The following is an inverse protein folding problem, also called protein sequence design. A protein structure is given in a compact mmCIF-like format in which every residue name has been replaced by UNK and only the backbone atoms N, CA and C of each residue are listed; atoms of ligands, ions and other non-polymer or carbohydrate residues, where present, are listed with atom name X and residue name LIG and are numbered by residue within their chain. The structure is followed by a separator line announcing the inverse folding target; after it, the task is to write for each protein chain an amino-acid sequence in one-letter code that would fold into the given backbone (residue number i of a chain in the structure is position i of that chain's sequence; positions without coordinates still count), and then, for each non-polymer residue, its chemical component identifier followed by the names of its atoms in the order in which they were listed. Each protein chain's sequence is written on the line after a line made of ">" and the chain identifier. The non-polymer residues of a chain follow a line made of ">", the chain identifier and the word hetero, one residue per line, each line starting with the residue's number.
data_IF_568492953248
#
_entry.id   IF_568492953248
#
_cell.length_a   1.000
_cell.length_b   1.000
_cell.length_c   1.000
_cell.angle_alpha   90.00
_cell.angle_beta   90.00
_cell.angle_gamma   90.00
#
_symmetry.space_group_name_H-M   'P 1'
#
loop_
_entity.id
_entity.type
_entity.pdbx_description
1 polymer ?
#
# COMPACT_ATOMS: atom_id res chain seq x y z
N UNK A 1 -32.50 -15.88 22.07
CA UNK A 1 -30.92 -16.25 21.71
C UNK A 1 -30.36 -15.38 20.46
N UNK A 2 -30.15 -13.90 20.60
CA UNK A 2 -29.74 -13.20 20.09
C UNK A 2 -28.35 -13.72 18.85
N UNK A 3 -28.55 -14.10 17.59
CA UNK A 3 -27.46 -14.79 16.10
C UNK A 3 -26.36 -13.81 16.54
N UNK A 4 -25.50 -13.89 17.18
CA UNK A 4 -24.15 -12.76 16.74
C UNK A 4 -23.57 -12.84 15.61
N UNK A 5 -24.53 -12.10 15.09
CA UNK A 5 -23.56 -11.62 13.71
C UNK A 5 -21.99 -11.44 13.87
N UNK A 6 -21.66 -12.70 12.54
CA UNK A 6 -20.30 -12.71 12.49
C UNK A 6 -19.68 -11.49 11.67
N UNK A 7 -18.99 -11.28 11.64
CA UNK A 7 -17.78 -10.54 11.80
C UNK A 7 -17.12 -10.47 10.01
N UNK A 8 -17.45 -11.82 9.51
CA UNK A 8 -17.12 -12.29 8.37
C UNK A 8 -18.62 -11.90 7.50
N UNK A 9 -17.90 -11.45 6.12
CA UNK A 9 -19.05 -11.27 5.41
C UNK A 9 -18.76 -11.74 4.01
N UNK A 10 -19.35 -12.43 2.96
CA UNK A 10 -19.31 -12.53 1.74
C UNK A 10 -19.69 -11.58 0.97
N UNK A 11 -18.32 -11.32 0.32
CA UNK A 11 -18.32 -10.50 -1.52
C UNK A 11 -18.69 -11.71 -2.23
N UNK A 12 -19.39 -12.40 -2.19
CA UNK A 12 -19.79 -13.46 -3.49
C UNK A 12 -21.48 -13.45 -3.84
N UNK A 13 -22.14 -12.79 -2.91
CA UNK A 13 -23.67 -12.57 -3.00
C UNK A 13 -23.74 -11.25 -2.60
N UNK A 14 -24.81 -10.68 -3.85
CA UNK A 14 -25.30 -9.34 -3.81
C UNK A 14 -24.79 -8.18 -4.61
N UNK A 15 -25.25 -6.91 -4.84
CA UNK A 15 -24.71 -5.96 -5.55
C UNK A 15 -23.33 -5.99 -5.63
N UNK A 16 -22.71 -6.19 -6.66
CA UNK A 16 -21.13 -5.22 -6.63
C UNK A 16 -20.81 -4.12 -6.40
N UNK A 17 -21.48 -3.03 -6.85
CA UNK A 17 -21.23 -1.81 -6.50
C UNK A 17 -21.40 -1.22 -5.38
N UNK A 18 -22.74 -2.09 -4.35
CA UNK A 18 -22.64 -2.20 -3.00
C UNK A 18 -21.61 -2.40 -2.16
N UNK A 19 -21.54 -3.88 -2.50
CA UNK A 19 -20.12 -4.51 -2.05
C UNK A 19 -19.06 -3.87 -2.33
N UNK A 20 -18.78 -3.36 -3.09
CA UNK A 20 -17.57 -2.58 -3.32
C UNK A 20 -16.98 -1.08 -2.59
N UNK A 21 -17.98 -0.42 -2.76
CA UNK A 21 -18.82 0.78 -2.01
C UNK A 21 -18.23 0.66 -0.36
N UNK A 22 -19.25 -0.39 0.09
CA UNK A 22 -18.92 -0.73 1.66
C UNK A 22 -18.05 -0.96 2.13
N UNK A 23 -16.76 -2.08 1.28
CA UNK A 23 -15.83 -2.43 1.84
C UNK A 23 -14.77 -1.39 1.78
N UNK A 24 -14.39 -0.89 0.38
CA UNK A 24 -13.52 0.38 0.24
C UNK A 24 -13.64 2.00 0.53
N UNK A 25 -14.83 2.11 1.18
CA UNK A 25 -15.05 3.44 2.23
C UNK A 25 -13.86 3.22 3.64
N UNK A 26 -14.04 1.97 4.02
CA UNK A 26 -13.38 2.05 5.76
C UNK A 26 -12.26 1.63 5.63
N UNK A 27 -11.41 1.29 4.22
CA UNK A 27 -10.43 1.21 4.10
C UNK A 27 -9.77 2.48 2.92
N UNK A 28 -10.34 3.33 2.55
CA UNK A 28 -10.26 4.76 2.67
C UNK A 28 -10.13 5.71 3.65
N UNK A 29 -10.93 5.45 4.68
CA UNK A 29 -10.69 6.57 5.95
C UNK A 29 -9.66 5.73 6.77
N UNK A 30 -9.01 4.16 6.50
CA UNK A 30 -8.23 3.81 7.37
C UNK A 30 -6.64 4.52 6.42
N UNK A 31 -6.60 4.93 5.47
CA UNK A 31 -5.51 5.32 4.91
C UNK A 31 -5.58 7.29 4.88
N UNK A 32 -6.62 7.39 5.19
CA UNK A 32 -6.60 8.97 5.19
C UNK A 32 -6.04 9.12 7.01
N UNK A 33 -6.43 8.25 7.68
CA UNK A 33 -5.94 8.58 8.86
C UNK A 33 -4.45 8.17 9.01
N UNK A 34 -4.30 7.15 8.53
CA UNK A 34 -2.46 6.84 8.20
C UNK A 34 -1.48 7.89 7.97
N UNK A 35 -2.67 8.97 6.59
CA UNK A 35 -1.82 10.32 5.52
C UNK A 35 -1.87 10.84 7.05
N UNK A 36 -2.76 11.13 8.08
CA UNK A 36 -2.84 12.23 8.81
C UNK A 36 -2.20 11.93 10.01
N UNK A 37 -1.70 10.80 10.46
CA UNK A 37 -1.12 10.52 11.63
C UNK A 37 0.29 11.14 11.23
N UNK A 38 1.01 10.46 10.04
CA UNK A 38 1.95 10.41 9.44
C UNK A 38 2.50 11.83 9.23
N UNK A 39 1.48 12.51 8.43
CA UNK A 39 2.01 14.38 8.92
C UNK A 39 2.09 15.09 10.27
N UNK A 40 0.88 14.51 11.32
CA UNK A 40 1.22 15.12 12.60
C UNK A 40 2.61 14.41 13.16
N UNK A 41 2.96 13.41 13.02
CA UNK A 41 4.68 13.39 13.48
C UNK A 41 5.96 13.64 12.67
N UNK A 42 5.40 14.25 11.84
CA UNK A 42 6.72 15.35 11.12
C UNK A 42 6.56 16.50 11.56
N UNK A 43 5.34 17.11 11.71
CA UNK A 43 5.18 18.36 12.35
C UNK A 43 5.84 18.50 13.66
N UNK A 44 5.58 17.24 14.67
CA UNK A 44 6.07 17.08 15.91
C UNK A 44 7.55 16.74 15.85
N UNK A 45 8.43 16.05 15.13
CA UNK A 45 9.94 16.19 14.76
C UNK A 45 10.17 17.54 14.61
N UNK A 46 9.57 18.04 13.28
CA UNK A 46 10.35 19.73 12.89
C UNK A 46 9.81 21.06 14.40
N UNK A 47 8.79 20.95 15.12
CA UNK A 47 8.30 21.81 16.17
C UNK A 47 9.14 21.22 17.27
N UNK A 48 9.22 19.90 17.76
CA UNK A 48 10.23 20.14 19.27
C UNK A 48 11.50 19.78 18.87
N UNK A 49 12.41 19.05 17.69
CA UNK A 49 13.59 19.01 17.13
C UNK A 49 14.75 19.40 16.51
N UNK A 50 13.87 20.98 16.19
CA UNK A 50 14.07 21.17 14.32
C UNK A 50 14.65 20.64 13.51
N UNK A 51 14.96 21.75 12.45
CA UNK A 51 15.16 21.46 11.33
C UNK A 51 15.95 20.27 10.93
N UNK A 52 16.88 20.07 11.62
CA UNK A 52 18.09 18.83 11.58
C UNK A 52 17.56 17.34 11.74
N UNK A 53 16.41 17.74 12.80
CA UNK A 53 15.98 16.17 12.99
C UNK A 53 14.87 15.89 11.77
N UNK A 54 14.52 16.82 11.48
CA UNK A 54 13.13 16.53 10.02
C UNK A 54 14.11 16.36 9.00
N UNK A 55 14.82 16.25 8.18
CA UNK A 55 16.09 16.52 7.41
C UNK A 55 16.32 14.93 7.53
N UNK A 56 16.71 14.52 9.22
CA UNK A 56 17.34 13.10 9.63
C UNK A 56 16.13 12.27 9.09
N UNK A 57 14.93 12.24 9.18
CA UNK A 57 13.40 11.36 9.01
C UNK A 57 13.81 11.39 7.85
N UNK A 58 13.13 12.89 7.19
CA UNK A 58 13.02 12.74 5.55
C UNK A 58 13.96 11.86 5.10
N UNK A 59 15.21 11.74 5.34
CA UNK A 59 16.63 11.39 4.16
C UNK A 59 15.70 9.94 4.51
N UNK A 60 15.40 9.19 5.30
CA UNK A 60 14.99 7.99 5.81
C UNK A 60 13.88 7.03 4.84
N UNK A 61 13.33 8.02 4.27
CA UNK A 61 11.39 7.96 3.76
C UNK A 61 11.84 7.29 2.79
N UNK A 62 12.44 7.27 1.38
CA UNK A 62 12.69 6.43 0.66
C UNK A 62 12.89 4.70 1.07
N UNK A 63 14.02 4.81 1.91
CA UNK A 63 14.06 3.04 2.29
C UNK A 63 13.25 2.40 3.45
N UNK A 64 12.52 3.54 4.00
CA UNK A 64 11.27 2.85 4.78
C UNK A 64 10.64 2.64 3.72
N UNK A 65 10.13 3.64 2.84
CA UNK A 65 8.78 3.05 1.81
C UNK A 65 9.59 1.69 1.17
N UNK A 66 10.71 1.59 0.93
CA UNK A 66 11.05 0.15 0.20
C UNK A 66 11.03 -0.88 0.62
N UNK A 67 11.81 -0.91 2.16
CA UNK A 67 11.64 -2.10 2.91
C UNK A 67 10.19 -2.14 3.47
N UNK A 68 9.80 -1.75 4.39
CA UNK A 68 8.63 -1.60 4.82
C UNK A 68 6.98 -2.32 3.70
N UNK A 69 7.03 -1.17 2.76
CA UNK A 69 6.40 -1.54 1.72
C UNK A 69 6.40 -2.88 1.37
N UNK A 70 7.99 -3.54 0.92
CA UNK A 70 8.13 -5.11 0.80
C UNK A 70 7.37 -5.74 2.00
N UNK A 71 7.28 -5.73 3.18
CA UNK A 71 6.65 -6.21 4.05
C UNK A 71 5.23 -6.07 3.89
N UNK A 72 4.88 -5.08 3.97
CA UNK A 72 3.02 -4.76 3.74
C UNK A 72 2.59 -5.70 2.68
N UNK A 73 3.85 -5.71 1.07
CA UNK A 73 3.69 -6.54 -0.29
C UNK A 73 2.96 -7.98 0.26
N UNK A 74 4.07 -8.29 1.22
CA UNK A 74 4.54 -10.14 1.54
C UNK A 74 2.59 -10.02 2.05
N UNK A 75 2.88 -9.66 3.25
CA UNK A 75 1.05 -9.55 4.39
C UNK A 75 0.04 -9.71 3.15
N UNK A 76 -0.21 -8.93 2.46
CA UNK A 76 -1.34 -8.58 1.51
C UNK A 76 -1.14 -9.79 0.25
N UNK A 77 -0.32 -10.46 -0.09
CA UNK A 77 0.28 -11.60 -0.89
C UNK A 77 -0.30 -12.76 -0.13
N UNK A 78 -0.07 -12.76 0.91
CA UNK A 78 -0.38 -14.37 1.86
C UNK A 78 -1.84 -14.29 2.45
N UNK A 79 -2.75 -12.76 2.14
CA UNK A 79 -4.00 -12.92 2.37
C UNK A 79 -4.94 -13.05 1.19
N UNK A 80 -4.18 -13.00 -0.19
CA UNK A 80 -4.68 -13.84 -1.04
C UNK A 80 -5.33 -14.97 -1.65
N UNK A 81 -4.59 -16.32 -0.73
CA UNK A 81 -5.06 -17.53 -0.95
C UNK A 81 -6.06 -17.18 0.41
N UNK A 82 -6.19 -17.33 1.17
CA UNK A 82 -7.05 -16.73 2.36
C UNK A 82 -8.62 -16.56 1.83
N UNK A 83 -8.42 -15.10 0.88
CA UNK A 83 -9.61 -15.08 0.63
C UNK A 83 -10.43 -16.01 -0.80
N UNK A 84 -9.27 -16.57 -1.41
CA UNK A 84 -9.92 -17.91 -2.42
C UNK A 84 -10.49 -18.71 -1.65
N UNK A 85 -9.76 -19.18 -0.51
CA UNK A 85 -10.69 -20.17 0.13
C UNK A 85 -11.68 -19.97 0.74
N UNK A 86 -11.88 -18.72 1.60
CA UNK A 86 -12.86 -18.16 1.78
C UNK A 86 -14.20 -18.23 0.97
N UNK A 87 -13.59 -17.79 -0.16
CA UNK A 87 -14.82 -17.76 -1.31
C UNK A 87 -14.93 -19.13 -1.81
N UNK A 88 -14.07 -20.23 -2.29
CA UNK A 88 -14.52 -21.07 -2.05
C UNK A 88 -15.24 -22.22 -1.19
N UNK A 89 -15.52 -21.91 0.47
CA UNK A 89 -15.78 -22.28 1.46
C UNK A 89 -15.42 -23.76 1.73
N UNK A 90 -13.99 -23.78 1.27
CA UNK A 90 -12.95 -24.60 1.96
C UNK A 90 -12.13 -24.26 3.72
N UNK A 91 -12.98 -24.61 4.61
CA UNK A 91 -12.73 -24.38 5.87
C UNK A 91 -10.96 -24.64 5.45
N UNK A 92 -10.72 -25.81 6.10
CA UNK A 92 -9.50 -26.45 5.98
C UNK A 92 -8.25 -26.32 5.71
N UNK A 93 -8.28 -25.81 4.20
CA UNK A 93 -7.39 -24.97 3.51
C UNK A 93 -7.53 -23.28 3.76
N UNK A 94 -8.67 -22.99 3.92
CA UNK A 94 -8.64 -21.89 5.14
C UNK A 94 -7.64 -21.72 6.32
N UNK A 95 -7.71 -22.22 6.96
CA UNK A 95 -6.81 -21.98 8.49
C UNK A 95 -5.77 -22.85 8.13
N UNK A 96 -5.22 -24.20 6.82
CA UNK A 96 -4.15 -23.79 6.92
C UNK A 96 -3.11 -23.20 6.23
N UNK A 97 -3.94 -22.07 5.18
CA UNK A 97 -3.43 -20.90 4.80
C UNK A 97 -3.01 -19.65 5.65
N UNK A 98 -4.06 -19.59 6.67
CA UNK A 98 -3.34 -18.73 7.86
C UNK A 98 -2.61 -18.93 8.75
N UNK A 99 -2.23 -20.27 8.97
CA UNK A 99 -1.60 -20.90 10.01
C UNK A 99 -0.28 -20.95 9.23
N UNK A 100 -0.48 -21.50 8.31
CA UNK A 100 1.41 -21.22 7.41
C UNK A 100 1.50 -19.84 7.35
N UNK A 101 0.91 -19.02 6.69
CA UNK A 101 0.95 -17.46 6.26
C UNK A 101 1.48 -17.17 7.81
N UNK A 102 0.83 -17.16 8.93
CA UNK A 102 1.59 -16.39 9.97
C UNK A 102 2.98 -16.79 10.70
N UNK A 103 3.00 -18.42 10.60
CA UNK A 103 4.79 -18.68 10.70
C UNK A 103 5.52 -17.89 9.60
N UNK A 104 5.01 -18.46 8.62
CA UNK A 104 6.28 -17.90 7.90
C UNK A 104 6.24 -16.23 7.97
N UNK A 105 5.33 -15.45 7.68
CA UNK A 105 5.13 -14.04 8.04
C UNK A 105 6.12 -13.63 9.75
N UNK A 106 6.13 -14.41 10.18
CA UNK A 106 6.80 -14.44 11.46
C UNK A 106 8.47 -14.90 11.36
N UNK A 107 8.66 -15.91 10.93
CA UNK A 107 10.14 -16.08 10.10
C UNK A 107 10.62 -15.37 9.34
N UNK A 108 9.67 -14.54 8.22
CA UNK A 108 10.16 -13.25 7.92
C UNK A 108 10.51 -11.89 8.27
N UNK A 109 9.72 -11.82 8.84
CA UNK A 109 9.56 -10.71 9.67
C UNK A 109 11.03 -11.06 10.76
N UNK A 110 11.23 -11.48 11.15
CA UNK A 110 12.61 -11.90 11.87
C UNK A 110 14.06 -11.71 11.12
N UNK A 111 13.73 -12.34 10.07
CA UNK A 111 14.75 -12.44 9.41
C UNK A 111 15.42 -10.72 8.85
N UNK A 112 14.10 -10.35 7.98
CA UNK A 112 13.62 -9.03 7.43
C UNK A 112 14.90 -8.38 8.46
N UNK A 113 14.11 -8.29 10.16
CA UNK A 113 14.74 -7.16 10.91
C UNK A 113 16.24 -7.70 11.34
N UNK A 114 16.38 -8.71 10.93
CA UNK A 114 18.42 -8.79 11.26
C UNK A 114 19.09 -8.59 10.12
N UNK A 115 18.73 -9.16 9.13
CA UNK A 115 18.88 -8.64 7.81
C UNK A 115 19.38 -7.08 7.79
N UNK A 116 18.17 -6.45 8.14
CA UNK A 116 18.14 -4.63 8.03
C UNK A 116 18.97 -3.91 9.02
N UNK A 117 18.85 -4.54 10.42
CA UNK A 117 19.41 -4.01 11.17
C UNK A 117 20.77 -4.13 11.50
N UNK A 118 21.92 -5.43 10.95
CA UNK A 118 23.17 -5.57 10.69
C UNK A 118 23.34 -4.41 9.30
N UNK A 119 23.04 -4.27 8.75
CA UNK A 119 23.45 -3.56 7.33
C UNK A 119 22.81 -1.84 7.67
N UNK A 120 22.10 -1.12 8.56
CA UNK A 120 21.00 -0.02 8.66
C UNK A 120 22.15 0.65 8.49
N UNK A 121 23.33 1.37 9.11
CA UNK A 121 24.35 2.00 8.72
C UNK A 121 24.96 1.97 7.30
N UNK A 122 25.19 1.04 7.01
CA UNK A 122 25.83 0.60 5.62
C UNK A 122 25.22 1.26 4.24
N UNK A 123 23.96 0.71 4.75
CA UNK A 123 22.79 1.47 3.74
C UNK A 123 22.48 3.06 3.55
N UNK A 124 22.62 3.63 4.82
CA UNK A 124 22.68 5.11 5.05
C UNK A 124 23.63 5.58 4.48
N UNK A 125 24.69 4.96 4.65
CA UNK A 125 26.20 5.24 3.77
C UNK A 125 25.93 5.16 2.15
N UNK A 126 25.29 4.45 2.22
CA UNK A 126 25.37 4.07 0.53
C UNK A 126 24.34 5.00 -0.07
N UNK A 127 23.13 5.73 0.57
CA UNK A 127 22.51 6.12 0.42
C UNK A 127 23.22 7.47 -0.17
N UNK A 128 24.16 8.17 0.54
CA UNK A 128 24.68 9.19 0.64
C UNK A 128 24.36 9.86 1.73
N UNK A 129 23.60 9.90 2.62
CA UNK A 129 22.93 10.40 3.80
C UNK A 129 24.25 11.23 4.44
N UNK A 130 24.05 12.83 4.17
CA UNK A 130 24.61 13.87 4.97
C UNK A 130 25.14 13.49 6.38
N UNK A 131 26.50 13.61 6.48
CA UNK A 131 27.39 13.36 7.69
C UNK A 131 26.88 14.04 9.18
N UNK A 132 26.02 14.56 9.28
CA UNK A 132 25.64 15.93 9.79
C UNK A 132 24.13 15.17 10.16
N UNK A 133 23.71 14.52 9.56
CA UNK A 133 22.15 13.87 9.97
C UNK A 133 22.08 12.62 10.00
N UNK A 134 23.01 11.90 9.79
CA UNK A 134 23.55 10.63 9.93
C UNK A 134 23.58 9.66 10.90
N UNK A 135 23.59 10.20 11.82
CA UNK A 135 23.35 9.57 13.56
C UNK A 135 21.84 9.74 13.91
N UNK A 136 21.26 11.06 13.60
CA UNK A 136 20.09 11.00 13.30
C UNK A 136 18.70 10.16 12.83
N UNK A 137 19.34 10.10 11.73
CA UNK A 137 18.81 9.27 10.25
C UNK A 137 18.66 7.62 11.21
N UNK A 138 19.87 7.29 11.40
CA UNK A 138 20.25 5.84 12.00
C UNK A 138 19.69 5.79 13.30
N UNK A 139 19.34 6.38 14.14
CA UNK A 139 18.72 6.18 15.34
C UNK A 139 16.93 6.18 15.22
N UNK A 140 16.78 6.97 14.38
CA UNK A 140 15.22 6.67 13.98
C UNK A 140 14.94 5.05 13.16
N UNK A 141 15.05 5.23 11.78
CA UNK A 141 15.22 3.98 10.78
C UNK A 141 15.58 2.62 11.71
N UNK A 142 16.78 2.98 12.62
CA UNK A 142 16.71 1.15 13.33
C UNK A 142 15.47 0.72 14.10
N UNK A 143 15.55 2.02 14.68
CA UNK A 143 13.98 1.64 15.61
C UNK A 143 12.62 0.96 14.67
N UNK A 144 13.00 1.88 13.48
CA UNK A 144 11.82 1.66 12.49
C UNK A 144 11.88 0.04 12.25
N UNK A 145 13.19 -0.44 11.80
CA UNK A 145 13.79 -1.41 11.71
C UNK A 145 13.55 -2.77 12.65
N UNK A 146 13.66 -2.34 13.74
CA UNK A 146 13.55 -3.28 15.03
C UNK A 146 12.28 -3.51 15.08
N UNK A 147 10.96 -2.60 14.64
CA UNK A 147 9.71 -2.86 14.75
C UNK A 147 8.91 -3.68 13.45
N UNK A 148 9.89 -3.90 13.09
CA UNK A 148 9.15 -4.73 11.26
C UNK A 148 8.00 -5.88 11.50
N UNK A 149 8.56 -6.85 13.03
CA UNK A 149 7.60 -7.99 13.64
C UNK A 149 6.41 -7.31 13.95
N UNK A 150 6.33 -6.42 14.75
CA UNK A 150 5.21 -5.67 14.99
C UNK A 150 4.38 -4.94 14.18
N UNK A 151 4.81 -4.24 12.70
CA UNK A 151 4.21 -3.82 12.06
C UNK A 151 3.90 -4.77 10.67
N UNK A 152 4.11 -6.07 10.90
CA UNK A 152 3.99 -7.44 10.21
C UNK A 152 3.01 -8.10 11.12
N UNK A 153 3.07 -7.92 11.92
CA UNK A 153 1.75 -8.02 12.94
C UNK A 153 0.49 -7.76 12.83
N UNK A 154 0.38 -6.57 12.83
CA UNK A 154 -0.70 -5.53 12.41
C UNK A 154 -1.14 -5.86 10.76
N UNK A 155 -0.20 -5.85 9.72
CA UNK A 155 -0.44 -6.03 8.67
C UNK A 155 -0.96 -7.24 8.06
N UNK A 156 -0.38 -8.41 8.71
CA UNK A 156 -1.16 -9.58 8.92
C UNK A 156 -2.30 -10.02 9.10
N UNK A 157 -2.22 -9.64 10.53
CA UNK A 157 -3.69 -9.66 10.83
C UNK A 157 -4.70 -9.22 10.22
N UNK A 158 -4.46 -7.77 9.96
CA UNK A 158 -5.49 -6.56 9.08
C UNK A 158 -5.67 -7.41 7.77
N UNK A 159 -4.56 -8.11 7.05
CA UNK A 159 -4.86 -8.21 5.48
C UNK A 159 -6.00 -9.80 5.92
N UNK A 160 -5.93 -10.44 7.03
CA UNK A 160 -6.20 -11.86 6.85
C UNK A 160 -8.12 -11.38 7.41
N UNK A 161 -8.16 -10.51 7.86
CA UNK A 161 -9.50 -10.16 8.38
C UNK A 161 -10.34 -9.32 7.18
N UNK A 162 -9.85 -8.55 6.57
CA UNK A 162 -9.91 -7.87 4.94
C UNK A 162 -10.44 -9.38 3.82
N UNK A 163 -9.73 -10.23 3.98
CA UNK A 163 -9.93 -11.81 3.42
C UNK A 163 -10.85 -12.05 3.50
N UNK A 164 -11.70 -12.23 4.92
CA UNK A 164 -12.29 -12.73 5.49
C UNK A 164 -13.69 -11.48 5.34
N UNK A 165 -13.61 -10.52 4.60
CA UNK A 165 -14.69 -9.24 4.58
C UNK A 165 -14.45 -8.67 5.70
N UNK A 166 -14.03 -8.43 6.76
CA UNK A 166 -14.00 -7.13 7.31
C UNK A 166 -13.07 -6.48 7.52
N UNK A 167 -13.58 -5.34 6.78
CA UNK A 167 -12.15 -3.92 6.70
C UNK A 167 -12.74 -2.78 7.27
N UNK A 168 -13.82 -3.15 8.39
CA UNK A 168 -14.20 -2.05 9.32
C UNK A 168 -13.43 -1.95 11.07
N UNK A 169 -13.22 -3.36 11.25
CA UNK A 169 -12.62 -3.62 12.46
C UNK A 169 -10.75 -3.06 12.53
N UNK A 170 -9.94 -3.92 11.19
CA UNK A 170 -9.28 -2.96 11.04
C UNK A 170 -9.33 -1.52 11.32
N UNK A 171 -9.68 -0.60 10.79
CA UNK A 171 -9.74 0.55 10.80
C UNK A 171 -9.54 1.08 12.14
N UNK A 172 -10.90 0.91 12.79
CA UNK A 172 -10.92 0.80 14.32
C UNK A 172 -9.96 0.69 14.98
N UNK A 173 -9.18 -0.37 14.64
CA UNK A 173 -7.79 -0.36 15.41
C UNK A 173 -7.20 0.43 15.18
N UNK A 174 -6.69 0.71 13.87
CA UNK A 174 -5.72 1.75 13.02
C UNK A 174 -6.33 2.95 13.62
N UNK A 175 -6.80 3.44 13.66
CA UNK A 175 -7.78 4.71 14.22
C UNK A 175 -7.10 4.80 16.02
N UNK A 176 -7.63 4.27 17.09
CA UNK A 176 -6.84 3.59 18.03
C UNK A 176 -5.61 3.89 18.03
N UNK A 177 -4.87 2.95 17.20
CA UNK A 177 -3.12 2.93 17.33
C UNK A 177 -2.42 4.85 17.03
N UNK A 178 -3.68 5.51 16.03
CA UNK A 178 -2.95 6.77 15.32
C UNK A 178 -2.85 7.51 16.68
N UNK A 179 -4.40 8.02 17.48
CA UNK A 179 -3.94 8.09 18.47
C UNK A 179 -3.64 8.26 19.63
N UNK A 180 -3.08 7.04 20.08
CA UNK A 180 -1.73 6.44 20.59
C UNK A 180 -0.62 6.52 20.30
N UNK A 181 -0.30 6.50 19.38
CA UNK A 181 1.05 7.10 18.44
C UNK A 181 1.04 8.80 18.88
N UNK A 182 0.19 9.67 18.42
CA UNK A 182 0.50 11.25 18.80
C UNK A 182 0.58 11.50 19.91
N UNK A 183 -0.10 10.35 20.98
CA UNK A 183 0.38 11.05 22.21
C UNK A 183 1.77 10.60 22.67
N UNK A 184 1.95 9.53 22.26
CA UNK A 184 3.74 8.55 22.29
C UNK A 184 4.29 9.74 22.43
N UNK A 185 4.61 10.07 20.74
CA UNK A 185 4.84 11.21 20.24
C UNK A 185 5.50 11.93 21.71
N UNK A 186 4.73 12.51 21.47
CA UNK A 186 4.60 13.93 22.13
C UNK A 186 5.23 13.60 24.27
N UNK A 187 4.83 12.65 23.83
CA UNK A 187 5.89 12.13 25.56
C UNK A 187 7.35 11.88 25.42
N UNK A 188 7.34 11.37 24.47
CA UNK A 188 8.74 10.19 23.79
C UNK A 188 9.73 11.15 22.90
N UNK A 189 9.25 12.37 22.05
CA UNK A 189 9.92 12.73 21.65
C UNK A 189 11.16 13.87 21.98
N UNK A 190 10.59 14.49 23.71
CA UNK A 190 11.46 15.23 24.61
C UNK A 190 12.93 14.50 24.90
N UNK A 191 12.50 13.16 25.85
CA UNK A 191 13.56 12.36 26.09
C UNK A 191 14.54 11.72 25.19
N UNK A 192 14.10 11.13 24.49
CA UNK A 192 14.52 10.31 23.61
C UNK A 192 15.05 10.96 21.77
N UNK A 193 13.91 12.57 21.65
CA UNK A 193 14.78 12.68 20.35
C UNK A 193 13.90 12.00 19.45
N UNK A 194 14.73 11.94 17.83
CA UNK A 194 14.12 10.79 17.11
C UNK A 194 13.67 9.66 17.03
N UNK A 195 14.52 8.79 17.48
CA UNK A 195 14.34 7.46 18.21
C UNK A 195 12.95 7.62 18.96
N UNK A 196 12.02 8.86 19.39
CA UNK A 196 11.31 8.20 20.26
C UNK A 196 10.16 8.21 19.92
N UNK A 197 10.15 8.90 18.47
CA UNK A 197 8.92 9.21 17.20
C UNK A 197 9.12 7.93 16.53
N UNK A 198 9.97 7.31 16.25
CA UNK A 198 10.17 5.74 15.61
C UNK A 198 9.04 4.90 16.78
N UNK A 199 9.89 4.95 18.20
CA UNK A 199 9.30 4.06 19.35
C UNK A 199 8.10 3.92 19.28
N UNK A 200 7.25 5.46 19.39
CA UNK A 200 5.23 5.66 19.49
C UNK A 200 5.37 4.98 18.18
N UNK A 201 5.79 4.87 17.19
CA UNK A 201 5.05 4.47 15.70
C UNK A 201 4.90 2.75 15.95
N UNK A 202 5.99 2.23 16.61
CA UNK A 202 6.14 0.69 16.65
C UNK A 202 5.24 -0.24 17.59
N UNK A 203 5.23 1.06 19.03
CA UNK A 203 4.18 0.42 19.88
C UNK A 203 3.04 0.63 19.48
N UNK A 204 2.19 1.76 18.69
CA UNK A 204 1.46 2.11 18.61
C UNK A 204 0.92 1.10 17.63
N UNK A 205 1.49 0.83 16.40
CA UNK A 205 1.43 -0.24 15.51
C UNK A 205 1.00 -1.88 16.09
N UNK A 206 2.31 -2.18 17.29
CA UNK A 206 2.21 -3.45 18.63
C UNK A 206 0.58 -3.29 18.96
N UNK A 207 0.39 -2.29 19.42
CA UNK A 207 -0.54 -2.74 20.01
C UNK A 207 -2.01 -3.26 19.10
N UNK A 208 -2.15 -2.25 18.03
CA UNK A 208 -3.18 -2.38 17.38
C UNK A 208 -3.00 -3.87 16.49
N UNK A 209 -1.71 -4.60 16.30
CA UNK A 209 -1.72 -6.04 15.78
C UNK A 209 -2.29 -6.88 16.91
N UNK A 210 -2.07 -6.55 17.86
CA UNK A 210 -2.34 -7.12 18.91
C UNK A 210 -3.92 -7.37 19.27
N UNK A 211 -4.55 -6.03 19.19
CA UNK A 211 -5.90 -6.41 19.05
C UNK A 211 -6.32 -6.34 18.03
N UNK A 212 -5.96 -6.71 16.93
CA UNK A 212 -6.40 -7.39 15.42
C UNK A 212 -6.54 -8.46 16.14
N UNK A 213 -5.40 -9.09 16.54
CA UNK A 213 -4.94 -10.51 17.04
C UNK A 213 -6.22 -11.18 17.75
N UNK A 214 -6.55 -10.72 19.07
CA UNK A 214 -7.27 -10.52 19.87
C UNK A 214 -8.71 -10.77 19.49
N UNK A 215 -9.14 -9.85 18.67
CA UNK A 215 -10.64 -9.84 18.43
C UNK A 215 -10.94 -11.00 16.98
N UNK A 216 -10.13 -10.99 16.24
CA UNK A 216 -9.98 -11.99 15.17
C UNK A 216 -10.21 -13.75 16.06
N UNK A 217 -9.79 -13.66 17.09
CA UNK A 217 -9.45 -15.26 17.97
C UNK A 217 -11.10 -14.97 18.49
N UNK A 218 -11.33 -13.65 18.83
CA UNK A 218 -12.89 -13.73 19.47
C UNK A 218 -14.07 -13.85 18.48
N UNK A 219 -13.54 -13.43 17.46
CA UNK A 219 -15.19 -13.00 16.47
C UNK A 219 -15.29 -13.67 15.08
N UNK A 220 -13.85 -14.48 14.69
CA UNK A 220 -14.18 -14.86 13.62
C UNK A 220 -14.44 -16.80 13.87
N UNK A 221 -15.45 -17.62 14.37
CA UNK A 221 -15.74 -18.30 14.59
C UNK A 221 -15.20 -19.33 13.56
N UNK A 222 -14.85 -18.98 11.90
CA UNK A 222 -14.48 -19.73 10.90
C UNK A 222 -12.99 -20.78 11.04
N UNK A 223 -12.34 -19.93 11.88
CA UNK A 223 -10.72 -20.02 12.29
C UNK A 223 -11.26 -20.59 13.56
N UNK A 224 -10.88 -22.16 12.58
CA UNK A 224 -10.73 -22.96 14.35
C UNK A 224 -9.77 -24.02 13.58
N UNK A 225 -8.37 -23.56 14.48
CA UNK A 225 -7.28 -24.37 14.43
C UNK A 225 -7.12 -25.35 14.96
N UNK A 226 -6.77 -26.21 14.26
CA UNK A 226 -5.66 -27.57 15.00
C UNK A 226 -4.06 -27.71 14.61
N UNK A 227 -3.49 -28.44 15.62
CA UNK A 227 -1.90 -28.30 15.37
C UNK A 227 -1.53 -28.60 14.09
N UNK A 228 -2.05 -29.39 13.09
CA UNK A 228 -1.61 -29.58 11.84
C UNK A 228 -1.55 -28.63 11.01
N UNK A 229 -2.43 -27.01 11.20
CA UNK A 229 -2.75 -26.05 10.39
C UNK A 229 -1.54 -25.09 10.82
N UNK A 230 -0.69 -25.35 11.99
CA UNK A 230 0.69 -24.51 12.26
C UNK A 230 2.18 -25.33 11.50
N UNK A 231 2.01 -27.08 10.98
CA UNK A 231 2.92 -27.78 10.40
C UNK A 231 2.91 -26.51 8.60
N UNK A 232 3.89 -26.14 8.16
CA UNK A 232 4.58 -25.74 7.39
C UNK A 232 4.55 -27.30 6.18
N UNK A 233 3.40 -26.91 5.61
CA UNK A 233 3.03 -27.81 4.36
C UNK A 233 3.68 -27.32 2.92
N UNK A 234 4.80 -28.05 2.01
CA UNK A 234 5.66 -27.36 1.10
C UNK A 234 4.35 -26.90 0.01
N UNK A 235 3.32 -27.62 -0.09
CA UNK A 235 2.46 -27.21 -1.36
C UNK A 235 1.89 -25.53 -1.07
N UNK A 236 1.56 -25.67 0.22
CA UNK A 236 1.12 -24.04 1.13
C UNK A 236 2.15 -22.67 1.20
N UNK A 237 3.62 -23.38 1.69
CA UNK A 237 4.21 -22.60 1.88
C UNK A 237 4.83 -21.81 -0.14
N UNK A 238 4.96 -23.02 -0.76
CA UNK A 238 5.16 -22.09 -1.53
C UNK A 238 3.70 -21.61 -2.43
N UNK A 239 2.92 -22.07 -2.34
CA UNK A 239 1.90 -21.03 -2.82
C UNK A 239 1.68 -19.76 -1.93
N UNK A 240 2.03 -19.47 -1.00
CA UNK A 240 1.97 -18.19 -0.11
C UNK A 240 3.16 -17.42 -0.31
N UNK A 241 4.34 -17.58 -1.10
CA UNK A 241 5.77 -16.92 -1.57
C UNK A 241 5.57 -17.16 -2.77
N UNK A 242 5.14 -17.66 -3.61
CA UNK A 242 4.48 -17.12 -5.36
C UNK A 242 3.43 -16.28 -5.17
N UNK A 243 2.84 -15.72 -4.06
CA UNK A 243 2.05 -14.55 -4.09
C UNK A 243 2.33 -13.40 -3.20
N UNK A 244 2.93 -13.69 -2.10
CA UNK A 244 3.69 -12.73 -1.37
C UNK A 244 5.01 -11.89 -2.03
N UNK A 245 6.02 -13.06 -2.57
CA UNK A 245 7.14 -12.25 -2.72
C UNK A 245 7.07 -11.43 -4.39
N UNK A 246 6.42 -11.72 -4.75
CA UNK A 246 6.08 -10.71 -5.97
C UNK A 246 5.02 -9.22 -5.81
N UNK A 247 4.41 -9.63 -4.73
CA UNK A 247 3.68 -8.56 -4.28
C UNK A 247 4.78 -7.58 -3.82
N UNK A 248 5.16 -8.43 -2.70
CA UNK A 248 6.35 -6.68 -2.23
C UNK A 248 7.37 -6.35 -3.18
N UNK A 249 7.78 -7.34 -3.69
CA UNK A 249 8.65 -6.99 -4.87
C UNK A 249 8.25 -5.89 -5.73
N UNK A 250 6.98 -5.68 -5.88
CA UNK A 250 6.12 -4.51 -6.41
C UNK A 250 6.39 -3.09 -5.98
N UNK A 251 6.48 -3.37 -4.40
CA UNK A 251 6.56 -1.81 -3.72
C UNK A 251 7.86 -1.58 -3.84
N UNK A 252 9.01 -1.84 -3.99
CA UNK A 252 11.01 -2.16 -4.06
C UNK A 252 10.38 -0.75 -5.15
N UNK A 253 10.07 -2.00 -6.59
CA UNK A 253 10.70 -1.67 -8.05
C UNK A 253 9.54 -0.07 -8.48
N UNK A 254 8.50 -0.13 -7.78
CA UNK A 254 8.16 1.53 -7.87
C UNK A 254 8.90 2.28 -6.74
N UNK A 255 9.29 1.77 -5.91
CA UNK A 255 10.70 2.99 -4.87
C UNK A 255 11.64 3.32 -5.89
N UNK A 256 12.06 2.23 -6.75
CA UNK A 256 13.56 2.34 -7.39
C UNK A 256 13.09 3.33 -8.57
N UNK A 257 11.99 3.15 -9.49
CA UNK A 257 11.34 4.13 -10.30
C UNK A 257 11.01 5.43 -9.77
N UNK A 258 10.81 6.08 -8.66
CA UNK A 258 10.54 6.89 -7.90
C UNK A 258 11.98 7.92 -7.79
N UNK A 259 12.88 7.17 -7.17
CA UNK A 259 14.32 7.70 -6.95
C UNK A 259 15.09 7.94 -8.45
N UNK A 260 14.72 7.49 -9.41
CA UNK A 260 15.10 7.81 -10.55
C UNK A 260 14.73 8.93 -11.07
N UNK A 261 13.11 9.11 -10.84
CA UNK A 261 11.76 10.30 -11.23
C UNK A 261 13.13 11.65 -10.51
N UNK A 262 13.05 11.10 -9.03
CA UNK A 262 14.07 12.56 -7.99
C UNK A 262 15.51 12.52 -8.28
N UNK A 263 15.93 11.84 -8.82
CA UNK A 263 17.24 12.03 -9.22
C UNK A 263 17.16 13.05 -10.29
N UNK A 264 16.87 12.91 -11.60
CA UNK A 264 15.78 13.99 -12.62
C UNK A 264 15.82 15.37 -12.22
N UNK A 265 14.70 15.52 -10.88
CA UNK A 265 13.94 16.42 -10.45
C UNK A 265 15.35 17.14 -9.15
N UNK A 266 16.02 16.58 -8.57
CA UNK A 266 17.01 16.80 -8.33
C UNK A 266 18.32 18.26 -9.18
N UNK A 267 18.09 17.55 -10.40
CA UNK A 267 19.01 18.48 -11.52
C UNK A 267 18.26 19.59 -12.27
N UNK A 268 17.02 19.67 -12.00
CA UNK A 268 16.19 20.93 -12.14
C UNK A 268 16.81 22.25 -10.72
N UNK A 269 16.86 21.62 -9.97
CA UNK A 269 17.82 22.54 -8.91
C UNK A 269 16.18 22.47 -7.68
N UNK A 270 16.32 23.38 -6.75
CA UNK A 270 15.37 23.45 -5.63
C UNK A 270 13.97 23.80 -5.64
N UNK A 271 13.45 24.95 -6.38
CA UNK A 271 12.93 25.19 -6.69
C UNK A 271 11.68 24.24 -7.45
N UNK A 272 12.13 23.54 -8.68
CA UNK A 272 11.58 21.75 -9.50
C UNK A 272 11.45 20.96 -7.71
N UNK A 273 12.27 20.85 -7.00
CA UNK A 273 12.30 20.03 -5.87
C UNK A 273 11.42 20.36 -4.92
N UNK A 274 11.07 21.68 -4.54
CA UNK A 274 9.91 22.01 -3.56
C UNK A 274 8.44 21.99 -4.18
N UNK A 275 8.62 22.22 -5.63
CA UNK A 275 7.08 22.31 -6.45
C UNK A 275 7.03 20.40 -6.60
N UNK A 276 7.70 19.54 -6.54
CA UNK A 276 7.41 18.59 -6.61
C UNK A 276 6.97 17.64 -5.48
N UNK A 277 7.42 18.24 -4.55
CA UNK A 277 7.37 18.03 -2.73
C UNK A 277 6.06 18.00 -2.30
N UNK A 278 5.57 19.58 -2.64
CA UNK A 278 4.26 19.90 -2.70
C UNK A 278 3.23 19.36 -3.35
N UNK A 279 3.55 19.45 -4.42
CA UNK A 279 2.63 18.52 -5.56
C UNK A 279 2.57 17.14 -4.56
N UNK A 280 3.61 16.03 -4.03
CA UNK A 280 3.68 14.76 -4.18
C UNK A 280 2.59 15.08 -2.77
N UNK A 281 2.51 15.95 -1.55
CA UNK A 281 1.97 15.69 -0.50
C UNK A 281 0.53 15.67 -0.31
N UNK A 282 -0.13 16.41 -1.61
CA UNK A 282 -1.13 16.56 -1.69
C UNK A 282 -1.74 15.39 -3.00
N UNK A 283 -0.86 14.60 -3.61
CA UNK A 283 -0.97 13.99 -4.63
C UNK A 283 -1.28 12.32 -3.72
N UNK A 284 -0.68 12.18 -2.71
CA UNK A 284 -0.78 11.15 -1.66
C UNK A 284 -2.79 10.98 -1.40
N UNK A 285 -2.64 12.49 -0.75
CA UNK A 285 -4.46 12.24 0.02
C UNK A 285 -5.40 11.59 -0.87
N UNK A 286 -5.24 12.67 -2.47
CA UNK A 286 -6.14 12.37 -3.55
C UNK A 286 -5.85 10.72 -4.40
N UNK A 287 -4.57 10.07 -4.08
CA UNK A 287 -4.60 8.62 -4.36
C UNK A 287 -4.81 7.67 -3.13
N UNK A 288 -5.48 8.29 -2.11
CA UNK A 288 -5.85 7.34 -1.50
C UNK A 288 -7.20 6.15 -1.87
N UNK A 289 -8.62 6.53 -2.97
CA UNK A 289 -9.68 6.21 -3.22
C UNK A 289 -9.06 5.33 -3.88
N UNK A 290 -7.91 5.60 -4.80
CA UNK A 290 -7.71 4.49 -5.98
C UNK A 290 -6.92 2.90 -5.75
N UNK A 291 -6.13 3.37 -4.10
CA UNK A 291 -5.79 2.58 -3.49
C UNK A 291 -6.84 1.64 -2.24
N UNK A 292 -7.91 2.69 -1.66
CA UNK A 292 -8.97 1.41 -1.36
C UNK A 292 -9.45 0.90 -1.88
N UNK A 293 -9.53 1.18 -3.30
CA UNK A 293 -10.49 0.34 -4.72
C UNK A 293 -9.72 -0.38 -5.00
N UNK A 294 -8.26 -0.41 -5.52
CA UNK A 294 -7.46 -1.82 -5.53
C UNK A 294 -7.30 -2.63 -4.53
N UNK A 295 -7.16 -2.43 -3.45
CA UNK A 295 -7.25 -3.41 -2.13
C UNK A 295 -8.44 -4.07 -1.76
N UNK A 296 -10.14 -3.01 -2.42
CA UNK A 296 -10.69 -4.09 -2.40
C UNK A 296 -11.26 -4.86 -3.38
N UNK A 297 -10.20 -4.06 -4.59
CA UNK A 297 -10.30 -5.51 -5.50
C UNK A 297 -9.89 -6.54 -5.63
N UNK A 298 -8.59 -7.04 -4.79
CA UNK A 298 -7.74 -7.66 -4.69
C UNK A 298 -8.92 -8.73 -3.48
N UNK A 299 -9.10 -8.40 -2.61
CA UNK A 299 -10.34 -9.21 -1.85
C UNK A 299 -11.53 -9.74 -2.55
N UNK A 300 -12.29 -8.86 -3.35
CA UNK A 300 -13.26 -9.25 -4.21
C UNK A 300 -13.11 -9.90 -5.51
N UNK A 301 -11.81 -10.30 -5.84
CA UNK A 301 -11.64 -11.01 -6.97
C UNK A 301 -11.34 -12.19 -6.21
N UNK A 302 -10.40 -12.25 -5.23
CA UNK A 302 -9.52 -13.68 -4.81
C UNK A 302 -11.13 -14.29 -4.15
N UNK A 303 -12.51 -13.50 -3.81
CA UNK A 303 -13.54 -14.09 -2.74
C UNK A 303 -14.18 -15.10 -4.05
N UNK A 304 -14.26 -14.04 -5.35
CA UNK A 304 -15.63 -14.47 -6.14
C UNK A 304 -14.14 -15.44 -7.33
N UNK A 305 -13.59 -15.55 -7.04
CA UNK A 305 -12.40 -16.58 -8.15
C UNK A 305 -12.35 -18.08 -7.04
N UNK A 306 -12.79 -18.02 -6.01
CA UNK A 306 -12.46 -19.17 -5.23
C UNK A 306 -13.72 -19.68 -5.09
N UNK A 307 -14.96 -18.60 -5.52
CA UNK A 307 -16.55 -19.36 -5.73
C UNK A 307 -16.51 -19.70 -6.62
N UNK A 308 -15.34 -20.08 -7.85
CA UNK A 308 -15.86 -20.18 -9.37
C UNK A 308 -16.74 -18.89 -10.24
N UNK A 309 -17.19 -17.79 -9.49
CA UNK A 309 -17.87 -16.80 -10.22
C UNK A 309 -17.60 -15.95 -11.16
N UNK A 310 -16.22 -16.30 -12.46
CA UNK A 310 -15.52 -15.26 -12.52
C UNK A 310 -16.45 -13.62 -13.29
N UNK A 311 -17.83 -13.76 -13.96
CA UNK A 311 -18.99 -13.17 -14.58
C UNK A 311 -18.65 -12.16 -13.35
N UNK A 312 -18.36 -11.90 -11.74
CA UNK A 312 -18.75 -11.21 -11.16
C UNK A 312 -17.59 -10.01 -10.56
N UNK A 313 -16.16 -10.59 -11.14
CA UNK A 313 -14.97 -10.52 -11.10
C UNK A 313 -15.06 -9.65 -12.18
N UNK A 314 -15.57 -9.89 -13.41
CA UNK A 314 -15.48 -8.99 -14.48
C UNK A 314 -16.52 -7.51 -14.38
N UNK A 315 -17.78 -8.09 -13.37
CA UNK A 315 -18.76 -6.89 -13.19
C UNK A 315 -17.85 -6.26 -12.11
N UNK A 316 -16.96 -6.22 -11.02
CA UNK A 316 -16.43 -5.77 -10.31
C UNK A 316 -15.36 -4.95 -10.76
N UNK A 317 -14.68 -5.27 -12.04
CA UNK A 317 -13.52 -3.92 -12.49
C UNK A 317 -14.29 -2.90 -13.21
N UNK A 318 -15.50 -3.67 -13.91
CA UNK A 318 -16.10 -2.53 -14.77
C UNK A 318 -17.11 -1.79 -13.52
N UNK A 319 -17.46 -1.91 -12.32
CA UNK A 319 -18.09 -1.26 -11.14
C UNK A 319 -17.14 -0.21 -10.48
N UNK A 320 -15.73 -0.74 -10.43
CA UNK A 320 -14.35 0.02 -9.46
C UNK A 320 -14.00 1.22 -10.39
N UNK A 321 -14.06 0.62 -12.11
CA UNK A 321 -13.64 1.77 -12.98
C UNK A 321 -14.49 2.92 -12.95
N UNK A 322 -15.72 2.27 -12.98
CA UNK A 322 -16.59 3.86 -12.98
C UNK A 322 -16.76 4.38 -11.94
N UNK A 323 -16.60 3.52 -10.52
CA UNK A 323 -16.08 4.80 -9.26
C UNK A 323 -15.31 5.34 -9.42
N UNK A 324 -14.22 5.11 -9.63
CA UNK A 324 -12.92 5.46 -9.66
C UNK A 324 -12.13 6.65 -10.81
N UNK A 325 -13.18 6.22 -12.10
CA UNK A 325 -13.37 7.35 -12.86
C UNK A 325 -14.11 8.59 -12.50
N UNK A 326 -15.46 8.36 -11.97
CA UNK A 326 -16.01 9.52 -11.41
C UNK A 326 -15.43 10.18 -10.61
N UNK A 327 -14.75 9.15 -9.74
CA UNK A 327 -13.91 10.07 -8.52
C UNK A 327 -12.79 11.08 -9.50
N UNK A 328 -12.32 10.42 -10.31
CA UNK A 328 -11.15 11.13 -10.97
C UNK A 328 -11.37 12.55 -12.02
N UNK A 329 -12.67 12.96 -12.39
CA UNK A 329 -13.48 13.63 -12.56
C UNK A 329 -13.70 14.71 -11.68
N UNK A 330 -14.53 14.62 -10.65
CA UNK A 330 -14.30 15.34 -9.01
C UNK A 330 -13.32 15.51 -9.16
N UNK A 331 -12.10 14.61 -8.31
CA UNK A 331 -10.96 15.23 -8.19
C UNK A 331 -10.45 16.52 -9.06
N UNK A 332 -10.19 16.37 -10.27
CA UNK A 332 -9.74 17.50 -11.16
C UNK A 332 -10.64 18.34 -11.27
N UNK A 333 -11.80 18.67 -11.27
CA UNK A 333 -12.95 19.87 -10.87
C UNK A 333 -12.47 20.23 -9.57
N UNK A 334 -12.50 19.77 -8.55
CA UNK A 334 -11.95 20.27 -7.23
C UNK A 334 -11.05 21.39 -7.60
N UNK A 335 -9.59 20.70 -8.07
CA UNK A 335 -8.13 20.91 -7.94
C UNK A 335 -8.15 21.79 -9.06
N UNK A 336 -8.70 21.87 -10.22
CA UNK A 336 -8.90 22.88 -11.24
C UNK A 336 -9.38 24.35 -10.67
N UNK A 337 -10.29 24.07 -9.70
CA UNK A 337 -11.06 25.77 -9.23
C UNK A 337 -9.72 25.76 -7.81
N UNK A 338 -9.15 25.15 -6.89
CA UNK A 338 -8.65 25.54 -5.64
C UNK A 338 -7.41 25.03 -5.35
N UNK A 339 -6.85 24.26 -6.39
CA UNK A 339 -5.44 23.78 -6.25
C UNK A 339 -4.68 24.63 -5.86
N UNK A 340 -4.59 26.05 -6.77
CA UNK A 340 -3.59 27.00 -5.26
C UNK A 340 -3.83 27.74 -3.92
N UNK A 341 -5.07 27.08 -3.47
CA UNK A 341 -5.36 27.33 -2.30
C UNK A 341 -5.31 26.83 -1.47
N UNK A 342 -5.50 24.98 -1.82
CA UNK A 342 -4.78 23.82 -1.32
C UNK A 342 -3.32 23.40 -1.27
N UNK A 343 -2.77 24.50 -2.36
CA UNK A 343 -1.10 24.18 -2.29
C UNK A 343 -0.56 25.29 -1.22
N UNK A 344 -1.12 26.88 -0.96
CA UNK A 344 -0.71 27.23 0.21
C UNK A 344 -1.03 26.63 1.30
N UNK A 345 -1.49 25.80 1.67
CA UNK A 345 -1.15 24.91 3.05
C UNK A 345 0.01 24.00 3.23
N UNK A 346 0.58 24.17 2.09
CA UNK A 346 2.17 23.56 1.97
C UNK A 346 3.48 24.13 1.86
N UNK A 347 3.02 25.69 0.84
CA UNK A 347 3.73 26.62 0.47
C UNK A 347 3.79 27.80 0.88
N UNK A 348 4.82 28.65 0.65
CA UNK A 348 3.95 30.23 1.32
C UNK A 348 3.86 30.99 0.27
N UNK A 349 2.97 31.84 0.20
CA UNK A 349 2.10 32.55 -0.70
C UNK A 349 3.42 33.96 -1.63
N UNK A 350 4.31 34.09 -1.05
CA UNK A 350 5.72 34.96 -1.47
C UNK A 350 6.20 34.12 -2.52
N UNK A 351 6.18 32.44 -2.48
CA UNK A 351 6.70 31.62 -3.51
C UNK A 351 5.78 31.46 -4.56
N UNK A 352 5.99 32.04 -5.80
CA UNK A 352 4.53 32.18 -6.60
C UNK A 352 5.28 30.85 -7.69
N UNK A 353 6.18 30.86 -8.47
CA UNK A 353 7.10 29.57 -9.06
C UNK A 353 6.55 28.58 -8.61
N UNK A 354 6.79 28.30 -7.32
CA UNK A 354 6.62 27.01 -6.72
C UNK A 354 5.23 26.97 -7.00
N UNK A 355 4.22 27.16 -6.68
CA UNK A 355 2.96 27.24 -6.29
C UNK A 355 2.48 27.22 -7.63
N UNK A 356 2.69 27.96 -9.14
CA UNK A 356 2.38 27.79 -10.14
C UNK A 356 2.86 26.04 -10.68
N UNK A 357 4.10 25.49 -10.25
CA UNK A 357 4.83 23.96 -10.93
C UNK A 357 3.95 23.44 -9.88
N UNK A 358 3.80 23.53 -9.13
CA UNK A 358 2.66 22.43 -8.13
C UNK A 358 1.48 22.44 -8.72
N UNK A 359 0.88 23.64 -8.88
CA UNK A 359 -0.35 23.64 -9.39
C UNK A 359 -0.46 22.64 -11.15
N UNK A 360 0.61 22.95 -11.80
CA UNK A 360 0.84 22.39 -13.25
C UNK A 360 0.73 20.74 -13.13
N UNK A 361 1.62 20.05 -12.16
CA UNK A 361 2.12 18.75 -12.11
C UNK A 361 0.79 18.09 -11.38
N UNK A 362 0.23 18.96 -10.25
CA UNK A 362 -1.26 18.38 -9.90
C UNK A 362 -2.30 18.15 -11.15
N UNK A 363 -2.60 19.28 -11.97
CA UNK A 363 -3.54 19.15 -12.97
C UNK A 363 -3.04 18.32 -13.99
N UNK A 364 -2.11 18.20 -14.69
CA UNK A 364 -1.66 17.12 -15.29
C UNK A 364 -2.04 15.70 -15.02
N UNK A 365 -1.21 15.55 -14.01
CA UNK A 365 -1.84 14.13 -13.05
C UNK A 365 -2.86 13.64 -13.13
N UNK A 366 -3.56 14.76 -12.66
CA UNK A 366 -5.15 14.76 -12.58
C UNK A 366 -5.70 14.50 -13.65
N UNK A 367 -5.83 14.81 -14.42
CA UNK A 367 -6.57 14.69 -16.09
C UNK A 367 -6.00 13.25 -16.39
N UNK A 368 -4.98 12.61 -15.97
CA UNK A 368 -4.52 10.69 -16.35
C UNK A 368 -4.92 10.03 -14.97
N UNK A 369 -5.88 10.67 -13.86
CA UNK A 369 -6.09 9.48 -12.77
C UNK A 369 -7.34 8.93 -13.59
N UNK A 370 -7.55 8.63 -14.20
CA UNK A 370 -8.63 7.30 -15.31
C UNK A 370 -7.53 6.05 -15.37
N UNK A 371 -6.70 6.26 -16.07
CA UNK A 371 -5.56 5.36 -16.02
C UNK A 371 -5.31 4.92 -14.83
N UNK A 372 -4.93 5.57 -14.07
CA UNK A 372 -4.12 5.62 -12.35
C UNK A 372 -5.38 4.26 -12.10
N UNK A 373 -6.60 4.55 -12.11
CA UNK A 373 -7.50 4.12 -11.62
C UNK A 373 -8.00 2.59 -12.03
N UNK A 374 -7.57 2.24 -13.63
CA UNK A 374 -7.11 0.98 -14.19
C UNK A 374 -6.23 0.36 -13.94
N UNK A 375 -4.94 0.81 -13.75
CA UNK A 375 -3.86 0.78 -13.04
C UNK A 375 -4.01 -0.15 -11.53
N UNK A 376 -4.93 0.56 -11.06
CA UNK A 376 -5.37 0.04 -9.54
C UNK A 376 -6.58 -1.18 -9.10
N UNK A 377 -7.28 -0.75 -10.27
CA UNK A 377 -8.43 -1.80 -10.14
C UNK A 377 -7.72 -3.32 -10.91
N UNK A 378 -6.93 -2.99 -11.70
CA UNK A 378 -6.95 -4.39 -12.71
C UNK A 378 -5.71 -5.04 -11.79
N UNK A 379 -4.70 -4.50 -11.60
CA UNK A 379 -3.44 -4.49 -10.73
C UNK A 379 -4.13 -5.83 -9.68
N UNK A 380 -4.32 -4.67 -9.01
CA UNK A 380 -5.15 -5.86 -7.95
C UNK A 380 -6.06 -6.73 -7.75
N UNK A 381 -6.56 -6.85 -9.25
CA UNK A 381 -7.79 -7.69 -9.44
C UNK A 381 -6.95 -8.94 -9.67
N UNK A 382 -5.81 -8.54 -10.71
CA UNK A 382 -5.14 -9.70 -11.06
C UNK A 382 -4.49 -10.67 -10.10
N UNK A 383 -3.85 -9.72 -8.87
CA UNK A 383 -3.52 -10.10 -7.65
C UNK A 383 -4.37 -11.31 -7.12
N UNK A 384 -5.91 -10.81 -6.93
CA UNK A 384 -6.48 -11.09 -6.14
C UNK A 384 -7.05 -12.79 -6.94
N UNK A 385 -7.29 -12.87 -8.19
CA UNK A 385 -7.15 -14.18 -9.27
C UNK A 385 -6.17 -14.98 -8.72
N UNK A 386 -4.68 -14.74 -8.40
CA UNK A 386 -4.18 -15.72 -7.95
C UNK A 386 -2.47 -15.65 -9.05
N UNK A 387 -2.44 -14.25 -9.83
CA UNK A 387 -1.23 -14.30 -10.93
C UNK A 387 -0.69 -12.98 -10.17
N UNK A 388 0.03 -13.11 -9.31
CA UNK A 388 0.79 -12.06 -8.56
C UNK A 388 2.43 -11.30 -9.31
N UNK A 389 2.52 -12.03 -9.80
CA UNK A 389 3.39 -12.26 -10.98
C UNK A 389 3.28 -10.96 -11.64
N UNK A 390 2.82 -11.11 -12.84
CA UNK A 390 1.85 -10.18 -13.68
C UNK A 390 1.77 -8.32 -12.90
N UNK A 391 1.96 -8.76 -11.47
CA UNK A 391 1.99 -6.93 -10.66
C UNK A 391 3.30 -6.82 -10.93
N UNK A 392 4.01 -7.49 -10.75
CA UNK A 392 5.76 -7.02 -11.12
C UNK A 392 6.10 -7.08 -12.25
N UNK A 393 5.26 -6.98 -13.29
CA UNK A 393 5.89 -6.72 -14.52
C UNK A 393 4.78 -5.19 -14.97
N UNK A 394 3.88 -5.10 -14.04
CA UNK A 394 3.20 -3.82 -14.25
C UNK A 394 4.26 -2.63 -13.82
N UNK A 395 4.72 -2.85 -12.50
CA UNK A 395 5.75 -2.42 -11.69
C UNK A 395 7.04 -1.73 -12.34
N UNK A 396 7.50 -2.76 -13.04
CA UNK A 396 8.56 -2.95 -14.20
C UNK A 396 8.23 -1.66 -15.16
N UNK A 397 6.65 -2.09 -15.72
CA UNK A 397 6.28 -1.04 -16.89
C UNK A 397 6.58 0.40 -15.96
N UNK A 398 6.47 0.78 -15.08
CA UNK A 398 5.75 1.68 -14.51
C UNK A 398 7.38 2.57 -14.47
N UNK A 399 8.43 1.55 -13.56
CA UNK A 399 10.12 1.94 -13.78
C UNK A 399 10.42 2.72 -14.96
N UNK A 400 9.72 1.60 -16.11
CA UNK A 400 10.82 1.99 -17.25
C UNK A 400 10.00 3.40 -18.29
N UNK A 401 9.06 3.18 -17.56
CA UNK A 401 7.82 4.72 -17.67
C UNK A 401 8.68 6.04 -17.45
N UNK A 402 8.96 5.90 -15.81
CA UNK A 402 9.32 6.98 -15.51
C UNK A 402 11.07 7.48 -15.72
N UNK A 403 11.68 6.01 -15.71
CA UNK A 403 13.47 6.18 -16.67
C UNK A 403 13.28 6.86 -18.01
N UNK A 404 12.34 6.26 -18.50
CA UNK A 404 12.20 7.55 -20.01
C UNK A 404 12.23 8.96 -19.91
N UNK A 405 11.15 8.72 -18.97
CA UNK A 405 10.73 11.02 -19.18
C UNK A 405 12.07 11.31 -18.35
N UNK A 406 12.72 10.64 -17.35
CA UNK A 406 13.68 11.01 -16.38
C UNK A 406 14.83 11.16 -17.23
N UNK A 407 15.36 10.16 -18.06
CA UNK A 407 16.49 10.20 -18.81
C UNK A 407 16.14 10.98 -20.37
N UNK A 408 14.80 11.40 -20.81
CA UNK A 408 14.93 11.52 -22.27
C UNK A 408 14.55 12.64 -22.79
N UNK A 409 13.11 12.93 -21.68
CA UNK A 409 12.45 13.84 -21.70
C UNK A 409 12.71 14.89 -20.72
N UNK A 410 13.17 14.60 -19.67
CA UNK A 410 13.67 15.88 -18.69
C UNK A 410 14.43 16.82 -19.31
N UNK A 411 15.37 16.29 -19.59
CA UNK A 411 17.04 17.27 -20.07
C UNK A 411 16.36 18.20 -21.37
N UNK A 412 15.37 17.92 -22.21
CA UNK A 412 15.08 18.59 -22.99
C UNK A 412 13.72 19.49 -22.49
N UNK A 413 12.43 19.42 -21.71
CA UNK A 413 11.45 19.68 -21.32
C UNK A 413 11.55 20.02 -19.70
N UNK A 414 12.33 19.72 -19.18
CA UNK A 414 12.18 19.99 -18.25
C UNK A 414 11.28 19.82 -16.95
N UNK A 415 11.09 20.83 -16.37
CA UNK A 415 10.00 20.68 -15.79
C UNK A 415 8.40 20.25 -15.90
N UNK A 416 8.39 20.47 -16.98
CA UNK A 416 6.91 20.39 -17.74
C UNK A 416 7.27 18.63 -18.19
N UNK A 417 8.06 17.78 -18.74
CA UNK A 417 8.32 16.40 -18.42
C UNK A 417 8.30 15.63 -17.69
N UNK A 418 8.83 16.40 -16.04
CA UNK A 418 8.48 15.52 -14.87
C UNK A 418 7.25 15.42 -14.29
N UNK A 419 6.31 16.42 -14.70
CA UNK A 419 4.35 16.13 -14.74
C UNK A 419 3.93 15.05 -15.40
N UNK A 420 4.64 14.70 -16.38
CA UNK A 420 4.28 13.39 -17.04
C UNK A 420 5.08 12.17 -17.07
N UNK A 421 5.91 12.22 -15.79
CA UNK A 421 6.13 11.04 -15.51
C UNK A 421 5.62 9.98 -15.04
N UNK A 422 4.92 10.31 -13.97
CA UNK A 422 3.58 9.28 -13.72
C UNK A 422 2.20 8.88 -14.76
N UNK A 423 1.76 10.18 -15.41
CA UNK A 423 1.16 9.45 -16.44
C UNK A 423 1.50 8.68 -17.67
N UNK A 424 2.62 8.48 -18.37
CA UNK A 424 3.59 8.07 -19.23
C UNK A 424 3.05 6.25 -18.85
N UNK A 425 4.00 6.57 -17.20
CA UNK A 425 4.08 4.75 -16.12
C UNK A 425 2.52 4.36 -15.97
N UNK A 426 1.71 4.97 -15.81
CA UNK A 426 0.32 4.48 -15.27
C UNK A 426 -0.13 3.71 -16.85
N UNK A 427 0.14 4.72 -18.25
CA UNK A 427 -0.29 4.18 -19.34
C UNK A 427 0.31 3.17 -20.00
N UNK A 428 1.69 2.92 -20.02
CA UNK A 428 2.67 1.84 -19.91
C UNK A 428 1.96 0.73 -19.11
N UNK A 429 1.94 0.74 -17.89
CA UNK A 429 1.35 -0.07 -17.10
C UNK A 429 0.07 -0.76 -17.61
N UNK A 430 -1.22 0.02 -18.06
CA UNK A 430 -2.88 -0.10 -18.50
C UNK A 430 -2.45 -1.12 -19.27
N UNK A 431 -1.37 -0.74 -20.84
CA UNK A 431 -0.99 -1.52 -22.00
C UNK A 431 -0.70 -2.66 -22.10
N UNK A 432 0.06 -3.04 -20.63
CA UNK A 432 0.34 -4.43 -20.02
C UNK A 432 -0.63 -5.04 -19.48
N UNK A 433 -1.46 -4.80 -18.41
CA UNK A 433 -2.30 -5.03 -17.33
C UNK A 433 -3.21 -5.43 -17.98
N UNK A 434 -4.07 -4.74 -18.75
CA UNK A 434 -5.75 -5.11 -19.78
C UNK A 434 -5.47 -6.82 -20.63
N UNK A 435 -4.60 -6.81 -21.48
CA UNK A 435 -4.41 -8.26 -21.97
C UNK A 435 -3.88 -8.72 -20.75
N UNK A 436 -2.96 -8.94 -19.64
CA UNK A 436 -2.78 -10.10 -18.85
C UNK A 436 -4.13 -9.83 -18.26
N UNK A 437 -4.86 -9.15 -17.45
CA UNK A 437 -6.16 -9.54 -17.19
C UNK A 437 -7.05 -10.30 -18.15
N UNK A 438 -7.10 -10.29 -19.37
CA UNK A 438 -7.74 -10.89 -19.99
C UNK A 438 -7.14 -12.61 -20.50
N UNK A 439 -5.60 -12.75 -20.49
CA UNK A 439 -5.22 -14.04 -20.47
C UNK A 439 -5.61 -14.46 -19.23
N UNK A 440 -5.70 -13.80 -17.92
CA UNK A 440 -6.09 -14.84 -16.74
C UNK A 440 -7.56 -14.56 -16.63
N UNK A 441 -8.28 -14.19 -17.23
CA UNK A 441 -9.46 -14.39 -16.91
C UNK A 441 -9.96 -15.51 -17.94
N UNK A 442 -9.25 -15.89 -19.55
CA UNK A 442 -9.55 -16.85 -19.78
C UNK A 442 -8.64 -18.31 -19.51
N UNK A 443 -7.86 -17.79 -18.66
CA UNK A 443 -6.96 -19.28 -18.22
C UNK A 443 -7.98 -20.23 -17.07
N UNK A 444 -8.21 -18.99 -16.25
CA UNK A 444 -8.92 -19.62 -14.94
C UNK A 444 -10.37 -19.97 -15.51
N UNK A 445 -11.35 -19.48 -16.53
CA UNK A 445 -12.95 -19.82 -16.74
C UNK A 445 -11.99 -21.23 -17.73
N UNK A 446 -10.74 -21.79 -18.04
CA UNK A 446 -10.82 -23.27 -19.11
C UNK A 446 -10.48 -23.99 -18.17
N UNK A 447 -9.79 -23.73 -16.97
CA UNK A 447 -9.37 -24.18 -15.73
C UNK A 447 -10.81 -24.82 -15.10
N UNK A 448 -12.01 -23.94 -14.74
CA UNK A 448 -12.87 -24.25 -14.31
C UNK A 448 -13.80 -25.06 -14.79
N UNK A 449 -13.84 -24.93 -16.45
CA UNK A 449 -14.81 -25.92 -17.09
C UNK A 449 -14.15 -27.47 -17.18
N UNK A 450 -12.87 -27.54 -17.18
CA UNK A 450 -12.36 -29.14 -17.29
C UNK A 450 -12.42 -29.83 -16.07
N UNK A 451 -12.32 -28.72 -14.54
CA UNK A 451 -12.97 -29.40 -13.20
C UNK A 451 -14.06 -29.81 -13.44
N UNK A 452 -15.41 -29.01 -13.68
CA UNK A 452 -16.75 -29.38 -14.07
C UNK A 452 -17.14 -30.87 -14.90
N UNK A 453 -16.30 -30.80 -16.03
CA UNK A 453 -16.08 -32.37 -16.77
C UNK A 453 -15.63 -33.16 -16.35
N UNK A 454 -14.97 -32.94 -15.15
CA UNK A 454 -14.12 -34.42 -14.50
C UNK A 454 -14.56 -34.77 -12.80
N UNK A 455 -15.77 -34.16 -12.55
CA UNK A 455 -16.67 -34.41 -11.72
C UNK A 455 -18.06 -35.17 -12.21
#
# INVERSE_FOLDING_TARGET
>A
MAIKKSAVKDLTNGSPVKLILGFALPLLLGMLFQQFYSMVDTIIVGKFLGAKALAAVGSTGSINFMIVGFCMGICNGFAIPVAQMFGAGDKKALCRYVGNGAVLAGLFSITMTVLVCIWCRDILILMKTPSDILDGAYAYIFVIFLGIPLMVLYNQTSAIMRSLGDSRSPLIFLGISSVLNIVLDLVLVRPMGVAGTAWATIIAQGISGFLCLFYMKKKFTILTFTREDWKLHKHYVINLCNMGIPMGLQYSITAIGSVILQTAVNGLGSTAVASVTAAGKISMFCCCPFDALGSTMATYAGQNVGAKKMDRVHTGILASSIIGSVYSVVILGVMFLWSREISLLFVDASETVILDQARQMLLINMVFYIPLTLVNVVRFTVQGMGFSKFAILAGVCEMIGRSVVAFFLVPYFGYTAVCFASPVAWILADLFLVPAYLYCAKTLRSLFEKNAQMM
#
